data_IF_333251605475
#
_entry.id   IF_333251605475
#
_cell.length_a   1.000
_cell.length_b   1.000
_cell.length_c   1.000
_cell.angle_alpha   90.00
_cell.angle_beta   90.00
_cell.angle_gamma   90.00
#
_symmetry.space_group_name_H-M   'P 1'
#
loop_
_entity.id
_entity.type
_entity.pdbx_description
1 polymer ?
#
# COMPACT_ATOMS: atom_id res chain seq x y z
N UNK A 1 -2.04 26.17 -9.06
CA UNK A 1 -2.60 25.57 -10.38
C UNK A 1 -4.03 24.94 -10.64
N UNK A 2 -4.40 25.02 -11.82
CA UNK A 2 -5.78 24.30 -12.16
C UNK A 2 -5.42 22.93 -12.30
N UNK A 3 -4.76 22.77 -12.94
CA UNK A 3 -3.91 21.40 -13.87
C UNK A 3 -4.10 20.13 -12.26
N UNK A 4 -3.65 20.89 -10.88
CA UNK A 4 -3.30 20.03 -9.65
C UNK A 4 -4.62 19.75 -9.46
N UNK A 5 -5.27 20.80 -8.85
CA UNK A 5 -6.56 20.59 -8.57
C UNK A 5 -7.76 19.89 -9.68
N UNK A 6 -7.89 20.09 -10.73
CA UNK A 6 -8.67 19.27 -11.85
C UNK A 6 -8.53 18.14 -11.78
N UNK A 7 -7.23 17.46 -11.64
CA UNK A 7 -6.43 16.18 -12.44
C UNK A 7 -6.58 15.50 -10.58
N UNK A 8 -6.65 15.92 -9.59
CA UNK A 8 -6.38 15.12 -8.07
C UNK A 8 -7.42 13.91 -7.60
N UNK A 9 -8.44 15.04 -7.84
CA UNK A 9 -9.96 14.48 -7.41
C UNK A 9 -9.79 12.98 -8.50
N UNK A 10 -9.84 12.62 -10.01
CA UNK A 10 -9.75 11.88 -10.67
C UNK A 10 -8.98 10.53 -10.55
N UNK A 11 -7.64 11.44 -10.26
CA UNK A 11 -6.61 10.81 -9.86
C UNK A 11 -6.44 9.53 -8.68
N UNK A 12 -7.25 10.42 -7.50
CA UNK A 12 -7.33 9.77 -6.49
C UNK A 12 -8.99 8.32 -6.67
N UNK A 13 -9.24 8.73 -7.23
CA UNK A 13 -11.33 7.51 -7.65
C UNK A 13 -10.12 6.26 -8.54
N UNK A 14 -9.64 6.82 -9.82
CA UNK A 14 -9.73 5.82 -10.71
C UNK A 14 -7.85 5.67 -11.17
N UNK A 15 -6.97 6.23 -10.45
CA UNK A 15 -5.94 6.19 -10.75
C UNK A 15 -5.51 7.43 -12.04
N UNK A 16 -4.27 7.77 -12.28
CA UNK A 16 -3.89 7.73 -13.57
C UNK A 16 -2.71 7.11 -14.60
N UNK A 17 -3.47 6.43 -15.43
CA UNK A 17 -2.46 5.90 -16.56
C UNK A 17 -1.60 6.94 -16.86
N UNK A 18 -0.01 5.79 -17.38
CA UNK A 18 1.39 6.71 -17.28
C UNK A 18 1.25 7.61 -18.72
N UNK A 19 0.77 6.86 -19.37
CA UNK A 19 0.47 7.73 -21.04
C UNK A 19 0.31 9.16 -20.31
N UNK A 20 -1.05 9.31 -19.35
CA UNK A 20 -2.43 10.90 -19.35
C UNK A 20 -0.86 11.43 -18.42
N UNK A 21 -0.40 11.03 -17.58
CA UNK A 21 0.82 11.39 -16.83
C UNK A 21 1.70 12.14 -17.34
N UNK A 22 2.53 11.40 -18.46
CA UNK A 22 3.84 11.64 -19.24
C UNK A 22 2.83 13.03 -19.83
N UNK A 23 2.26 12.98 -20.28
CA UNK A 23 1.28 13.74 -21.27
C UNK A 23 1.16 15.13 -20.30
N UNK A 24 1.02 14.91 -19.50
CA UNK A 24 0.30 16.56 -18.59
C UNK A 24 1.64 16.95 -18.16
N UNK A 25 2.54 16.30 -17.90
CA UNK A 25 4.01 16.27 -17.58
C UNK A 25 4.80 16.95 -18.52
N UNK A 26 4.43 16.39 -19.53
CA UNK A 26 5.71 17.18 -20.85
C UNK A 26 4.45 18.40 -21.04
N UNK A 27 2.94 18.97 -21.09
CA UNK A 27 1.95 20.12 -21.26
C UNK A 27 2.57 21.25 -20.08
N UNK A 28 2.56 20.86 -19.34
CA UNK A 28 3.34 21.59 -17.92
C UNK A 28 4.70 22.19 -18.26
N UNK A 29 5.76 21.12 -18.73
CA UNK A 29 6.76 21.28 -19.21
C UNK A 29 6.85 22.25 -20.04
N UNK A 30 6.11 22.57 -21.07
CA UNK A 30 6.01 23.31 -22.70
C UNK A 30 5.49 24.28 -22.37
N UNK A 31 4.22 24.45 -21.45
CA UNK A 31 3.67 25.57 -20.54
C UNK A 31 4.92 26.63 -19.75
N UNK A 32 5.78 25.83 -18.90
CA UNK A 32 6.40 26.71 -18.20
C UNK A 32 7.64 27.15 -19.07
N UNK A 33 7.93 26.64 -19.98
CA UNK A 33 9.22 26.88 -21.03
C UNK A 33 8.48 27.69 -22.39
N UNK A 34 7.34 28.06 -22.24
CA UNK A 34 6.93 29.08 -23.68
C UNK A 34 7.19 28.35 -24.93
N UNK A 35 6.94 26.63 -24.75
CA UNK A 35 7.29 26.42 -26.14
C UNK A 35 8.69 26.03 -26.63
N UNK A 36 10.00 26.94 -25.79
CA UNK A 36 11.61 26.21 -25.73
C UNK A 36 11.39 24.81 -25.67
N UNK A 37 12.00 24.46 -26.53
CA UNK A 37 13.03 23.14 -26.81
C UNK A 37 13.94 22.75 -25.12
N UNK A 38 14.73 23.73 -25.04
CA UNK A 38 15.67 23.88 -23.91
C UNK A 38 15.31 24.04 -22.71
N UNK A 39 15.00 23.16 -21.87
CA UNK A 39 15.18 23.55 -20.01
C UNK A 39 15.97 24.37 -19.54
N UNK A 40 16.03 25.39 -19.02
CA UNK A 40 17.48 25.98 -18.54
C UNK A 40 17.76 26.22 -17.00
N UNK A 41 16.72 25.13 -16.57
CA UNK A 41 16.90 24.70 -15.46
C UNK A 41 16.84 23.17 -14.78
N UNK A 42 16.84 22.38 -14.43
CA UNK A 42 16.56 21.04 -13.60
C UNK A 42 15.11 20.85 -13.24
N UNK A 43 14.51 19.79 -13.16
CA UNK A 43 12.99 19.69 -12.67
C UNK A 43 12.95 19.48 -11.16
N UNK A 44 14.37 19.44 -10.34
CA UNK A 44 14.36 19.50 -8.99
C UNK A 44 14.27 20.79 -8.04
N UNK A 45 15.15 22.00 -9.02
CA UNK A 45 14.91 23.12 -8.43
C UNK A 45 13.64 23.56 -9.16
N UNK A 46 13.10 23.19 -10.10
CA UNK A 46 11.94 23.82 -10.51
C UNK A 46 10.43 23.52 -9.23
N UNK A 47 10.79 22.20 -8.92
CA UNK A 47 9.31 21.43 -7.82
C UNK A 47 9.95 22.14 -6.37
N UNK A 48 11.45 22.62 -6.06
CA UNK A 48 11.42 23.27 -4.90
C UNK A 48 10.87 24.47 -4.24
N UNK A 49 10.62 24.60 -3.04
CA UNK A 49 9.83 25.84 -2.38
C UNK A 49 11.00 27.28 -3.39
N UNK A 50 9.61 28.50 -3.23
CA UNK A 50 10.40 29.59 -3.28
C UNK A 50 11.60 30.05 -2.37
N UNK A 51 10.83 29.82 -1.21
CA UNK A 51 12.18 30.51 -0.32
C UNK A 51 14.03 29.71 -0.60
N UNK A 52 14.05 28.48 -1.66
CA UNK A 52 15.08 27.69 -1.99
C UNK A 52 15.57 28.52 -2.95
N UNK A 53 14.88 29.01 -4.16
CA UNK A 53 15.36 29.45 -5.07
C UNK A 53 14.29 28.71 -6.24
N UNK A 54 13.46 28.35 -5.79
CA UNK A 54 12.38 26.97 -6.74
C UNK A 54 11.22 28.00 -6.93
N UNK A 55 10.50 27.12 -7.83
CA UNK A 55 9.00 27.99 -8.51
C UNK A 55 7.80 27.08 -7.80
N UNK A 56 8.12 26.29 -7.01
CA UNK A 56 7.08 25.69 -6.11
C UNK A 56 5.82 24.76 -7.58
N UNK A 57 6.44 24.38 -7.82
CA UNK A 57 5.47 23.63 -9.66
C UNK A 57 5.53 22.01 -8.43
N UNK A 58 4.00 22.05 -9.42
CA UNK A 58 3.65 21.00 -9.07
C UNK A 58 4.55 19.62 -9.42
N UNK A 59 4.87 19.04 -8.90
CA UNK A 59 5.44 17.18 -9.14
C UNK A 59 4.37 16.28 -9.13
N UNK A 60 3.55 15.98 -10.01
CA UNK A 60 2.59 15.08 -10.82
C UNK A 60 3.15 13.65 -10.06
N UNK A 61 4.10 13.21 -10.28
CA UNK A 61 4.76 12.04 -9.68
C UNK A 61 4.45 11.49 -8.62
N UNK A 62 5.72 12.68 -8.12
CA UNK A 62 5.43 12.64 -6.92
C UNK A 62 3.72 12.59 -5.78
N UNK A 63 2.69 13.82 -6.08
CA UNK A 63 1.58 13.54 -5.89
C UNK A 63 0.66 12.56 -6.05
N UNK A 64 0.89 11.70 -7.31
CA UNK A 64 0.39 10.87 -7.67
C UNK A 64 0.65 9.58 -6.56
N UNK A 65 2.11 9.29 -6.56
CA UNK A 65 2.77 8.40 -5.06
C UNK A 65 1.91 8.77 -3.82
N UNK A 66 2.57 9.81 -3.59
CA UNK A 66 1.39 10.31 -2.33
C UNK A 66 0.08 10.00 -2.27
N UNK A 67 -0.86 9.90 -3.20
CA UNK A 67 -1.91 9.63 -3.14
C UNK A 67 -1.97 7.99 -2.87
N UNK A 68 -1.62 7.27 -3.60
CA UNK A 68 -1.20 6.02 -2.73
C UNK A 68 -0.76 5.55 -1.92
N UNK A 69 0.33 6.76 -0.92
CA UNK A 69 0.56 6.82 -0.14
C UNK A 69 -0.97 7.12 1.20
N UNK A 70 -1.44 7.43 0.79
CA UNK A 70 -2.54 7.92 1.40
C UNK A 70 -3.96 7.06 1.31
N UNK A 71 -4.22 6.08 0.64
CA UNK A 71 -4.73 5.03 0.25
C UNK A 71 -3.89 3.63 1.26
N UNK A 72 -2.63 3.79 1.11
CA UNK A 72 -2.15 2.78 1.71
C UNK A 72 -1.91 2.90 3.46
N UNK A 73 -1.98 4.12 3.93
CA UNK A 73 -1.73 4.40 5.25
C UNK A 73 -3.50 4.69 5.64
N UNK A 74 -4.85 4.26 4.95
CA UNK A 74 -5.60 4.38 5.10
C UNK A 74 -6.30 2.85 5.98
N UNK A 75 -5.52 1.79 4.41
CA UNK A 75 -5.43 0.45 4.75
C UNK A 75 -4.74 -0.09 6.16
N UNK A 76 -3.38 0.05 6.33
CA UNK A 76 -3.21 -0.09 7.79
C UNK A 76 -3.38 0.06 9.06
N UNK A 77 -4.29 1.18 8.73
CA UNK A 77 -5.30 2.03 9.99
C UNK A 77 -6.36 0.80 10.00
N UNK A 78 -5.72 -0.15 10.87
CA UNK A 78 -6.13 -1.25 11.22
C UNK A 78 -7.44 -1.32 12.86
N UNK A 79 -7.33 0.44 13.18
CA UNK A 79 -8.11 0.35 14.45
C UNK A 79 -9.68 0.64 14.31
N UNK A 80 -10.71 1.00 15.43
CA UNK A 80 -12.23 0.70 15.28
C UNK A 80 -12.58 1.92 14.10
N UNK A 81 -11.53 2.56 13.70
CA UNK A 81 -12.34 3.42 12.73
C UNK A 81 -11.83 2.72 10.96
N UNK A 82 -11.41 1.82 11.04
CA UNK A 82 -11.19 0.93 9.98
C UNK A 82 -12.07 1.20 8.79
N UNK A 83 -11.56 1.75 7.37
CA UNK A 83 -12.45 1.99 6.22
C UNK A 83 -13.01 0.57 5.98
N UNK A 84 -14.41 0.85 5.51
CA UNK A 84 -15.26 -0.42 5.18
C UNK A 84 -14.38 -0.96 3.71
N UNK A 85 -14.04 -0.10 2.34
CA UNK A 85 -13.48 -0.79 1.67
C UNK A 85 -11.87 -1.80 1.72
N UNK A 86 -11.17 -1.43 3.20
CA UNK A 86 -10.07 -2.63 3.38
C UNK A 86 -10.59 -3.77 3.71
N UNK A 87 -11.66 -4.05 4.20
CA UNK A 87 -12.52 -5.37 4.62
C UNK A 87 -12.46 -6.19 2.73
N UNK A 88 -12.58 -5.45 1.96
CA UNK A 88 -13.13 -5.65 0.40
C UNK A 88 -11.79 -6.10 -0.24
N UNK A 89 -10.76 -4.95 0.32
CA UNK A 89 -9.13 -5.30 -0.11
C UNK A 89 -8.46 -6.47 0.11
N UNK A 90 -8.76 -6.77 1.68
CA UNK A 90 -7.83 -8.21 2.46
C UNK A 90 -9.17 -9.06 1.62
N UNK A 91 -10.63 -9.71 1.24
CA UNK A 91 -10.81 -10.24 0.60
C UNK A 91 -10.72 -10.24 -0.33
N UNK A 92 -10.15 -9.54 -1.32
CA UNK A 92 -9.63 -9.89 -2.71
C UNK A 92 -8.23 -10.14 -2.46
N UNK A 93 -7.24 -9.71 -1.45
CA UNK A 93 -6.00 -9.96 -1.34
C UNK A 93 -5.95 -11.57 -0.87
N UNK A 94 -6.94 -12.31 0.00
CA UNK A 94 -6.85 -14.04 0.34
C UNK A 94 -7.58 -14.30 -0.79
N UNK A 95 -8.49 -14.19 -1.80
CA UNK A 95 -8.49 -15.01 -3.00
C UNK A 95 -7.87 -15.11 -4.03
N UNK A 96 -6.80 -14.23 -3.86
CA UNK A 96 -5.45 -14.14 -5.23
C UNK A 96 -4.21 -14.98 -4.26
N UNK A 97 -4.50 -15.20 -3.62
CA UNK A 97 -3.31 -16.35 -2.75
C UNK A 97 -2.32 -17.16 -3.58
N UNK A 98 -0.91 -17.25 -3.68
CA UNK A 98 -0.33 -18.26 -4.46
C UNK A 98 -0.22 -20.39 -4.35
N UNK A 99 -0.19 -20.75 -5.02
CA UNK A 99 -0.35 -22.19 -4.72
C UNK A 99 0.34 -22.66 -3.55
N UNK A 100 1.57 -21.98 -3.33
CA UNK A 100 2.09 -22.33 -1.70
C UNK A 100 1.45 -22.46 -0.58
N UNK A 101 0.26 -21.16 -0.18
CA UNK A 101 -0.33 -21.52 0.88
C UNK A 101 -2.26 -21.43 0.40
N UNK A 102 -2.33 -22.25 -0.98
CA UNK A 102 -3.36 -22.94 -0.97
C UNK A 102 -4.86 -24.14 0.34
N UNK A 103 -3.47 -24.39 0.63
CA UNK A 103 -3.62 -25.61 2.05
C UNK A 103 -4.09 -24.71 2.97
N UNK A 104 -3.97 -23.00 3.05
CA UNK A 104 -4.27 -22.32 4.63
C UNK A 104 -5.55 -21.93 4.03
N UNK A 105 -6.69 -22.02 5.34
CA UNK A 105 -8.08 -21.56 5.23
C UNK A 105 -8.05 -20.32 5.27
N UNK A 106 -9.42 -19.64 4.24
CA UNK A 106 -9.24 -18.42 4.21
C UNK A 106 -9.44 -17.67 5.17
N UNK A 107 -10.46 -18.20 6.58
CA UNK A 107 -10.21 -17.29 7.74
C UNK A 107 -8.98 -16.61 8.58
N UNK A 108 -7.81 -17.62 8.15
CA UNK A 108 -6.49 -17.63 8.89
C UNK A 108 -5.22 -16.69 8.12
N UNK A 109 -5.91 -15.94 6.98
CA UNK A 109 -5.41 -14.76 6.37
C UNK A 109 -6.30 -13.51 6.84
N UNK A 110 -5.04 -12.97 7.34
CA UNK A 110 -6.20 -12.28 7.92
C UNK A 110 -5.60 -10.66 7.43
N UNK A 111 -4.47 -10.32 7.51
CA UNK A 111 -3.79 -9.29 6.72
C UNK A 111 -2.69 -9.29 5.85
N UNK A 112 -2.20 -9.28 5.12
CA UNK A 112 -1.01 -9.20 4.26
C UNK A 112 0.66 -8.50 5.08
N UNK A 113 0.10 -7.61 5.65
CA UNK A 113 1.43 -7.10 6.07
C UNK A 113 1.35 -7.39 7.57
N UNK A 114 0.84 -7.92 8.54
CA UNK A 114 0.82 -8.70 9.67
C UNK A 114 1.24 -9.76 9.60
N UNK A 115 1.20 -10.68 8.51
CA UNK A 115 1.62 -12.14 8.20
C UNK A 115 2.37 -12.52 7.11
N UNK A 116 2.95 -13.62 7.32
CA UNK A 116 3.99 -14.17 6.36
C UNK A 116 3.19 -14.88 4.78
N UNK A 117 2.30 -14.83 4.58
CA UNK A 117 1.78 -15.02 3.74
C UNK A 117 1.70 -13.51 2.24
N UNK A 118 1.37 -13.71 1.29
CA UNK A 118 1.52 -12.65 0.17
C UNK A 118 0.39 -13.12 -1.21
N UNK A 119 -0.02 -12.33 -1.96
CA UNK A 119 -1.05 -12.43 -2.76
C UNK A 119 -0.52 -12.39 -4.40
N UNK A 120 -1.11 -13.49 -4.98
CA UNK A 120 -0.41 -12.75 -6.77
C UNK A 120 -0.81 -11.33 -6.90
N UNK A 121 0.36 -10.59 -7.32
CA UNK A 121 0.34 -9.01 -7.63
C UNK A 121 -0.25 -9.31 -8.77
N UNK A 122 0.21 -10.30 -10.23
CA UNK A 122 -0.50 -10.19 -11.55
C UNK A 122 -2.04 -10.03 -11.70
N UNK A 123 -2.40 -10.87 -10.25
CA UNK A 123 -4.15 -11.04 -10.84
C UNK A 123 -5.13 -9.90 -9.86
N UNK A 124 -4.24 -9.51 -9.15
CA UNK A 124 -5.15 -8.36 -7.91
C UNK A 124 -5.73 -7.00 -9.00
N UNK A 125 -6.43 -6.52 -8.89
CA UNK A 125 -6.62 -5.24 -9.55
C UNK A 125 -5.53 -4.11 -9.52
N UNK A 126 -5.50 -3.27 -10.49
CA UNK A 126 -4.45 -2.50 -10.38
C UNK A 126 -4.25 -1.76 -9.15
N UNK A 127 -5.38 -1.13 -8.96
CA UNK A 127 -5.03 -0.34 -7.58
C UNK A 127 -4.48 -0.92 -6.22
N UNK A 128 -4.80 -1.89 -6.03
CA UNK A 128 -3.96 -3.04 -4.93
C UNK A 128 -2.77 -3.49 -5.40
N UNK A 129 -2.37 -3.50 -6.19
CA UNK A 129 -1.26 -3.96 -6.97
C UNK A 129 -0.41 -2.69 -7.32
N UNK A 130 -0.85 -1.70 -7.34
CA UNK A 130 0.20 -0.28 -6.97
C UNK A 130 0.57 0.36 -5.63
N UNK A 131 -0.76 0.02 -4.72
CA UNK A 131 -0.79 0.29 -3.30
C UNK A 131 0.45 -0.78 -2.41
N UNK A 132 0.41 -2.09 -3.07
CA UNK A 132 1.54 -3.13 -2.45
C UNK A 132 2.33 -2.50 -3.32
N UNK A 133 3.32 -2.07 -4.23
CA UNK A 133 4.37 -1.92 -4.96
C UNK A 133 4.85 -0.33 -4.47
N UNK A 134 3.77 0.25 -3.93
CA UNK A 134 4.24 1.57 -2.95
C UNK A 134 4.97 1.52 -1.82
N UNK A 135 4.10 0.18 -0.83
CA UNK A 135 4.60 0.07 -0.08
C UNK A 135 5.48 -0.77 0.39
N UNK A 136 6.05 -1.48 -0.57
CA UNK A 136 7.18 -2.01 -1.19
C UNK A 136 8.27 -0.96 -1.21
N UNK A 137 8.22 -0.40 -2.21
CA UNK A 137 9.08 0.92 -2.34
C UNK A 137 9.44 1.71 -1.29
N UNK A 138 8.68 1.90 -0.47
CA UNK A 138 9.06 2.52 0.97
C UNK A 138 8.98 1.60 2.62
N UNK A 139 9.51 0.57 1.76
CA UNK A 139 10.10 -0.69 2.91
C UNK A 139 9.29 -0.48 4.05
N UNK A 140 7.52 -0.26 3.66
CA UNK A 140 6.74 -0.10 5.00
C UNK A 140 6.55 -1.61 5.42
N UNK A 141 6.74 -1.85 7.11
CA UNK A 141 6.58 -3.32 7.40
C UNK A 141 6.37 -2.75 8.87
N UNK A 142 5.80 -3.87 9.78
CA UNK A 142 6.22 -3.73 11.41
C UNK A 142 7.65 -3.26 11.73
N UNK A 143 7.50 -2.40 12.54
CA UNK A 143 8.92 -2.21 12.61
C UNK A 143 9.01 -1.55 14.13
N UNK A 144 9.09 -1.36 15.63
CA UNK A 144 8.92 -1.21 16.94
C UNK A 144 10.37 -1.97 17.77
N UNK A 145 10.67 -0.87 18.53
CA UNK A 145 11.71 -1.22 19.66
C UNK A 145 11.24 -1.82 20.46
N UNK A 146 9.83 -1.58 20.94
CA UNK A 146 9.72 -2.61 21.80
C UNK A 146 8.00 -2.45 21.94
N UNK A 147 7.15 -3.61 21.21
CA UNK A 147 5.33 -3.65 21.60
C UNK A 147 4.79 -3.28 22.99
N UNK A 148 3.56 -2.77 23.11
CA UNK A 148 3.01 -3.23 24.12
C UNK A 148 2.75 -4.40 24.28
N UNK A 149 2.34 -4.90 25.80
CA UNK A 149 1.33 -6.14 25.89
C UNK A 149 0.14 -6.31 25.00
N UNK A 150 -0.67 -5.21 24.90
CA UNK A 150 -1.75 -4.89 24.27
C UNK A 150 -1.51 -5.16 22.97
N UNK A 151 -0.67 -3.99 22.18
CA UNK A 151 -0.16 -4.52 21.11
C UNK A 151 -0.16 -5.94 20.55
N UNK A 152 0.58 -6.54 21.35
CA UNK A 152 1.44 -7.98 20.84
C UNK A 152 0.32 -8.92 20.90
N UNK A 153 -0.84 -8.59 22.24
CA UNK A 153 -1.83 -9.28 22.13
C UNK A 153 -3.17 -9.19 21.11
N UNK A 154 -3.04 -7.96 20.12
CA UNK A 154 -3.38 -7.64 18.85
C UNK A 154 -3.04 -8.56 17.89
N UNK A 155 -1.95 -9.34 17.68
CA UNK A 155 -1.25 -9.37 16.50
C UNK A 155 -1.91 -11.39 16.18
N UNK A 156 -1.96 -11.10 14.57
CA UNK A 156 -2.51 -12.85 14.50
C UNK A 156 -1.84 -13.83 14.80
N UNK A 157 -1.72 -14.38 15.93
CA UNK A 157 -0.97 -15.66 16.08
C UNK A 157 -0.79 -16.40 15.15
N UNK A 158 -1.66 -16.94 13.97
CA UNK A 158 -1.59 -17.75 12.70
C UNK A 158 -0.36 -17.03 11.81
N UNK A 159 0.36 -17.71 11.34
CA UNK A 159 1.18 -17.18 10.27
C UNK A 159 1.82 -15.67 10.55
N UNK A 160 2.24 -15.76 11.47
CA UNK A 160 2.90 -14.53 12.39
C UNK A 160 4.36 -14.40 11.55
N UNK A 161 4.73 -13.10 11.05
CA UNK A 161 5.54 -13.12 9.95
C UNK A 161 6.79 -13.41 10.64
N UNK A 162 7.04 -13.17 11.64
CA UNK A 162 8.75 -13.58 12.39
C UNK A 162 8.99 -14.64 13.46
N UNK A 163 7.90 -16.18 13.39
CA UNK A 163 7.73 -17.03 14.18
C UNK A 163 8.51 -17.67 13.05
N UNK A 164 9.15 -18.47 14.31
CA UNK A 164 11.05 -19.32 13.69
C UNK A 164 9.80 -20.81 13.89
N UNK A 165 9.71 -21.75 13.07
CA UNK A 165 9.10 -23.01 12.79
C UNK A 165 7.35 -23.11 12.94
N UNK A 166 6.67 -21.83 12.57
CA UNK A 166 5.42 -21.52 12.51
C UNK A 166 4.31 -22.77 11.86
N UNK A 167 5.05 -23.29 10.83
CA UNK A 167 4.15 -24.11 10.28
C UNK A 167 4.08 -25.52 10.80
N UNK A 168 5.13 -26.08 11.92
CA UNK A 168 5.02 -26.93 12.63
C UNK A 168 3.74 -27.27 13.65
N UNK A 169 4.32 -26.05 14.21
CA UNK A 169 3.07 -25.74 15.57
C UNK A 169 1.87 -25.83 14.61
N UNK A 170 1.52 -24.91 13.43
CA UNK A 170 0.04 -24.81 13.23
C UNK A 170 -0.46 -26.22 12.98
N UNK A 171 -0.24 -27.37 12.43
CA UNK A 171 -0.49 -28.44 11.66
C UNK A 171 -1.10 -29.43 13.14
N UNK A 172 -1.25 -29.10 14.29
CA UNK A 172 -0.94 -30.16 15.31
C UNK A 172 -2.75 -30.36 15.56
N UNK A 173 -3.15 -31.26 16.18
CA UNK A 173 -4.56 -31.52 16.71
C UNK A 173 -5.34 -30.60 17.30
N UNK A 174 -4.50 -29.69 18.31
CA UNK A 174 -4.60 -29.29 19.11
C UNK A 174 -4.60 -28.08 18.67
N UNK A 175 -4.00 -26.77 17.99
CA UNK A 175 -3.98 -25.90 17.09
C UNK A 175 -5.07 -25.97 15.89
N UNK A 176 -5.47 -26.90 15.30
CA UNK A 176 -6.31 -27.23 14.66
C UNK A 176 -7.93 -26.90 15.56
N UNK A 177 -7.84 -27.82 16.63
CA UNK A 177 -8.91 -27.43 17.74
C UNK A 177 -9.29 -25.96 18.07
N UNK A 178 -7.85 -25.46 18.22
CA UNK A 178 -8.08 -23.90 18.86
C UNK A 178 -8.67 -23.35 17.47
N UNK A 179 -8.35 -23.05 16.34
CA UNK A 179 -8.56 -22.64 14.89
C UNK A 179 -10.29 -22.34 15.06
N UNK A 180 -10.76 -23.92 14.91
CA UNK A 180 -11.85 -24.59 14.22
C UNK A 180 -12.40 -24.16 15.41
N UNK A 181 -12.78 -24.69 16.53
CA UNK A 181 -13.68 -25.01 17.34
C UNK A 181 -13.70 -23.45 18.51
N UNK A 182 -12.57 -23.08 18.64
CA UNK A 182 -12.12 -21.87 19.64
C UNK A 182 -12.45 -20.73 19.39
N UNK A 183 -12.21 -20.98 17.49
CA UNK A 183 -11.69 -19.36 16.98
C UNK A 183 -10.77 -18.39 17.61
N UNK A 184 -9.78 -19.12 18.36
CA UNK A 184 -8.36 -18.53 18.31
C UNK A 184 -7.81 -17.80 17.28
N UNK A 185 -7.60 -16.10 17.58
CA UNK A 185 -7.24 -15.48 16.14
C UNK A 185 -5.86 -14.74 16.56
N UNK A 186 -5.99 -14.59 17.68
CA UNK A 186 -4.80 -13.25 17.98
C UNK A 186 -3.70 -14.20 19.13
N UNK A 187 -2.74 -13.44 19.57
CA UNK A 187 -2.34 -14.14 20.94
C UNK A 187 -2.67 -13.85 22.28
#
# INVERSE_FOLDING_TARGET
MIVGGMTQYLTKVQGMPKEVESRLEKRIRKFLWDDKTLARINKETIYAPIEEGGRQLLDLLARNEAILVTWLQGYLNLNKKRATWTFVADAILTHHVPSKYTNLEDREKINVFLQSWNSNTSKLPKDLRDMISIAKKYGARLEGLTFSREIIRQMPIWLYSEAKNAHKLRNSKESRCLRQNHNVKTV
#
